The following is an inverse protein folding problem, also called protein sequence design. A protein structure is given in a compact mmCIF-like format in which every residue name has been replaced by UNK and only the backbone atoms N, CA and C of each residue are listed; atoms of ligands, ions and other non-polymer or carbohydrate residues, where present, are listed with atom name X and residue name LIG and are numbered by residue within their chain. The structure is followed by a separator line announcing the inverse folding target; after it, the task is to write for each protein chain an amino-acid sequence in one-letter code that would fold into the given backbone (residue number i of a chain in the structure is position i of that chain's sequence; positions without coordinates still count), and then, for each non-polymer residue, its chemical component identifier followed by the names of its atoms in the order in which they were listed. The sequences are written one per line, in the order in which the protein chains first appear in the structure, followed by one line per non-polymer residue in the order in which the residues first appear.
data_IF_545000193447
#
_entry.id   IF_545000193447
#
_cell.length_a   1.000
_cell.length_b   1.000
_cell.length_c   1.000
_cell.angle_alpha   90.00
_cell.angle_beta   90.00
_cell.angle_gamma   90.00
#
_symmetry.space_group_name_H-M   'P 1'
#
loop_
_entity.id
_entity.type
_entity.pdbx_description
1 polymer ?
#
# COMPACT_ATOMS: atom_id res chain seq x y z
N UNK A 1 1.05 6.17 10.68
CA UNK A 1 0.82 5.00 9.81
C UNK A 1 -0.16 4.73 9.87
N UNK A 2 -0.51 3.70 9.21
CA UNK A 2 -2.28 3.37 8.81
C UNK A 2 -2.14 1.78 8.44
N UNK A 3 -2.82 0.89 9.48
CA UNK A 3 -2.53 -0.52 8.51
C UNK A 3 -4.38 -1.33 8.52
N UNK A 4 -4.26 -1.81 7.76
CA UNK A 4 -5.51 -2.73 7.76
C UNK A 4 -5.29 -3.85 7.55
N UNK A 5 -7.16 -4.71 7.87
CA UNK A 5 -7.09 -5.91 7.87
C UNK A 5 -6.40 -6.79 6.70
N UNK A 6 -6.16 -7.79 6.39
CA UNK A 6 -5.38 -8.82 5.23
C UNK A 6 -4.22 -9.98 5.68
N UNK A 7 -4.58 -10.92 5.86
CA UNK A 7 -3.47 -11.96 6.00
C UNK A 7 -2.64 -12.31 5.17
N UNK A 8 -1.36 -12.09 5.23
CA UNK A 8 -0.02 -12.62 4.19
C UNK A 8 -0.35 -14.21 4.08
N UNK A 9 -0.28 -15.09 3.75
CA UNK A 9 -0.30 -16.65 3.52
C UNK A 9 0.86 -16.89 3.59
N UNK A 10 2.00 -16.72 3.35
CA UNK A 10 3.16 -16.90 3.06
C UNK A 10 3.86 -16.80 4.45
N UNK A 11 3.41 -15.55 5.51
CA UNK A 11 4.12 -15.47 6.71
C UNK A 11 3.05 -16.10 7.99
N UNK A 12 2.86 -16.65 8.68
CA UNK A 12 2.31 -17.50 9.72
C UNK A 12 2.52 -15.82 11.02
N UNK A 13 1.49 -15.88 11.42
CA UNK A 13 1.30 -14.60 12.57
C UNK A 13 1.27 -13.01 11.87
N UNK A 14 1.39 -12.73 10.50
CA UNK A 14 1.07 -11.74 9.94
C UNK A 14 -0.08 -11.52 9.52
N UNK A 15 -1.01 -10.49 10.46
CA UNK A 15 -2.35 -10.50 9.72
C UNK A 15 -3.05 -9.08 9.36
N UNK A 16 -1.83 -8.22 9.18
CA UNK A 16 -2.15 -6.93 8.76
C UNK A 16 -1.15 -6.74 7.52
N UNK A 17 -2.02 -5.54 6.67
CA UNK A 17 -1.25 -4.63 5.89
C UNK A 17 -1.14 -3.89 6.40
N UNK A 18 0.26 -2.98 5.60
CA UNK A 18 0.37 -1.27 6.00
C UNK A 18 -0.41 -0.66 4.47
N UNK A 19 -1.07 0.50 5.02
CA UNK A 19 -2.06 1.17 3.57
C UNK A 19 -0.37 2.10 3.17
N UNK A 20 -0.69 2.25 2.13
CA UNK A 20 0.72 2.86 0.95
C UNK A 20 0.15 4.08 0.85
N UNK A 21 1.12 5.42 1.43
CA UNK A 21 0.13 6.46 0.81
C UNK A 21 -0.48 7.28 1.97
N UNK A 22 -0.49 6.62 2.95
CA UNK A 22 -1.39 6.77 4.01
C UNK A 22 -0.53 7.27 5.47
N UNK A 23 -0.60 8.69 5.84
CA UNK A 23 0.09 9.16 6.98
C UNK A 23 1.33 9.28 6.57
N UNK A 24 2.09 8.97 7.33
CA UNK A 24 3.76 8.94 7.15
C UNK A 24 3.81 8.23 6.26
N UNK A 25 3.53 7.15 5.52
CA UNK A 25 3.82 5.77 4.76
C UNK A 25 3.91 6.64 3.13
N UNK A 26 5.14 6.69 2.55
CA UNK A 26 5.24 6.43 1.11
C UNK A 26 4.57 5.83 0.82
N UNK A 27 4.07 6.51 -0.66
CA UNK A 27 3.38 5.48 -1.93
C UNK A 27 4.69 5.03 -2.75
N UNK A 28 4.38 4.23 -3.66
CA UNK A 28 5.63 3.30 -4.24
C UNK A 28 5.46 4.27 -5.52
N UNK A 29 7.12 4.86 -6.33
CA UNK A 29 7.43 5.55 -7.14
C UNK A 29 6.84 4.82 -8.34
N UNK A 30 6.38 5.68 -9.54
CA UNK A 30 6.58 4.85 -10.88
C UNK A 30 5.57 3.87 -11.20
N UNK A 31 4.61 3.45 -9.95
CA UNK A 31 3.21 2.43 -10.34
C UNK A 31 2.37 2.80 -11.39
N UNK A 32 2.27 2.82 -12.30
CA UNK A 32 1.31 2.64 -13.66
C UNK A 32 -0.23 2.03 -13.64
N UNK A 33 0.11 0.82 -12.63
CA UNK A 33 -1.44 0.17 -12.77
C UNK A 33 -1.41 -0.19 -11.07
N UNK A 34 -3.16 -0.28 -10.84
CA UNK A 34 -3.15 -0.50 -9.55
C UNK A 34 -2.87 0.70 -8.09
N UNK A 35 -2.55 1.71 -8.72
CA UNK A 35 -2.13 2.84 -7.98
C UNK A 35 -2.57 3.06 -6.88
N UNK A 36 -3.90 2.86 -6.87
CA UNK A 36 -4.81 3.25 -5.85
C UNK A 36 -4.53 2.54 -4.27
N UNK A 37 -3.98 0.98 -4.65
CA UNK A 37 -3.65 0.29 -3.57
C UNK A 37 -2.40 0.21 -2.58
N UNK A 38 -1.25 1.16 -3.85
CA UNK A 38 0.03 1.50 -3.70
C UNK A 38 0.43 2.61 -3.49
N UNK A 39 -0.81 3.91 -3.07
CA UNK A 39 -0.70 4.60 -2.95
C UNK A 39 -0.08 5.83 -4.02
N UNK A 40 0.22 5.09 -5.43
CA UNK A 40 0.40 6.17 -6.15
C UNK A 40 -0.77 6.91 -7.02
N UNK A 41 -0.30 8.05 -7.19
CA UNK A 41 -1.12 9.26 -8.11
C UNK A 41 -1.13 8.92 -9.57
N UNK A 42 -1.72 9.77 -10.01
CA UNK A 42 -2.11 9.82 -11.52
C UNK A 42 -1.25 10.71 -11.58
N UNK A 43 -0.05 10.26 -12.74
CA UNK A 43 1.08 11.65 -13.14
C UNK A 43 -0.03 12.34 -14.11
N UNK A 44 0.21 13.44 -13.75
CA UNK A 44 -0.35 14.18 -15.09
C UNK A 44 0.01 14.67 -16.00
N UNK A 45 -1.00 14.52 -17.07
CA UNK A 45 -0.69 13.97 -18.24
C UNK A 45 -0.43 15.37 -18.80
#
# INVERSE_FOLDING_TARGET
MLVRGGRVKDLPGVRYKIIRGALDTQGVKNRKQSRSRYGAKKEKS
#
